data_IF_957260587273
#
_entry.id   IF_957260587273
#
_cell.length_a   1.000
_cell.length_b   1.000
_cell.length_c   1.000
_cell.angle_alpha   90.00
_cell.angle_beta   90.00
_cell.angle_gamma   90.00
#
_symmetry.space_group_name_H-M   'P 1'
#
loop_
_entity.id
_entity.type
_entity.pdbx_description
1 polymer ?
#
# COMPACT_ATOMS: atom_id res chain seq x y z
N UNK A 1 -33.84 -7.99 -3.28
CA UNK A 1 -32.79 -7.21 -3.20
C UNK A 1 -33.12 -5.56 -4.22
N UNK A 2 -32.76 -5.58 -5.64
CA UNK A 2 -32.96 -5.14 -6.48
C UNK A 2 -33.96 -3.79 -6.14
N UNK A 3 -34.63 -3.40 -5.64
CA UNK A 3 -35.75 -2.63 -5.08
C UNK A 3 -35.47 -1.86 -3.59
N UNK A 4 -34.46 -2.43 -2.98
CA UNK A 4 -34.18 -1.82 -1.65
C UNK A 4 -32.91 -1.15 -1.75
N UNK A 5 -32.11 -0.60 -2.69
CA UNK A 5 -30.80 -0.20 -2.75
C UNK A 5 -31.26 1.52 -3.49
N UNK A 6 -31.17 2.53 -2.38
CA UNK A 6 -31.57 3.80 -2.15
C UNK A 6 -30.59 4.85 -3.37
N UNK A 7 -29.44 4.07 -3.72
CA UNK A 7 -28.15 4.71 -4.87
C UNK A 7 -28.15 4.02 -5.69
N UNK A 8 -27.86 4.47 -6.96
CA UNK A 8 -27.38 3.46 -8.18
C UNK A 8 -26.45 2.90 -8.57
N UNK A 9 -25.01 3.25 -7.64
CA UNK A 9 -23.85 2.55 -7.60
C UNK A 9 -23.70 1.64 -6.75
N UNK A 10 -24.46 1.66 -5.89
CA UNK A 10 -24.64 0.36 -4.51
C UNK A 10 -25.81 -0.59 -5.51
N UNK A 11 -26.22 -0.53 -6.94
CA UNK A 11 -26.42 -1.60 -7.27
C UNK A 11 -25.29 -1.97 -8.56
N UNK A 12 -24.31 -1.33 -8.34
CA UNK A 12 -23.10 -1.49 -9.07
C UNK A 12 -22.35 -2.60 -8.78
N UNK A 13 -21.99 -2.39 -7.54
CA UNK A 13 -21.41 -2.78 -6.42
C UNK A 13 -21.76 -4.26 -6.10
N UNK A 14 -23.16 -4.37 -5.88
CA UNK A 14 -23.66 -5.51 -5.69
C UNK A 14 -23.99 -6.76 -6.68
N UNK A 15 -23.95 -6.10 -7.96
CA UNK A 15 -23.50 -6.43 -9.14
C UNK A 15 -22.53 -7.37 -9.01
N UNK A 16 -21.47 -6.76 -8.82
CA UNK A 16 -19.81 -7.25 -8.68
C UNK A 16 -19.25 -7.95 -7.69
N UNK A 17 -20.26 -8.06 -6.90
CA UNK A 17 -20.05 -8.67 -5.56
C UNK A 17 -20.91 -10.21 -6.05
N UNK A 18 -21.89 -10.43 -6.64
CA UNK A 18 -22.61 -11.32 -7.26
C UNK A 18 -21.45 -11.90 -7.91
N UNK A 19 -21.03 -11.34 -8.76
CA UNK A 19 -20.39 -11.63 -9.43
C UNK A 19 -18.96 -12.69 -9.18
N UNK A 20 -17.75 -12.02 -8.29
CA UNK A 20 -17.09 -12.81 -7.16
C UNK A 20 -17.65 -13.94 -6.31
N UNK A 21 -19.32 -13.84 -5.98
CA UNK A 21 -19.48 -14.73 -5.24
C UNK A 21 -19.84 -16.23 -6.30
N UNK A 22 -19.88 -15.90 -6.94
CA UNK A 22 -20.67 -17.01 -8.42
C UNK A 22 -19.24 -17.57 -8.87
N UNK A 23 -17.60 -16.67 -8.95
CA UNK A 23 -16.67 -17.42 -8.96
C UNK A 23 -15.54 -17.79 -8.14
N UNK A 24 -15.88 -17.97 -6.95
CA UNK A 24 -15.71 -18.05 -5.97
C UNK A 24 -14.41 -17.13 -5.00
N UNK A 25 -14.48 -16.01 -5.61
CA UNK A 25 -13.30 -14.83 -5.48
C UNK A 25 -14.13 -13.71 -4.45
N UNK A 26 -14.66 -14.17 -3.67
CA UNK A 26 -14.83 -13.41 -2.56
C UNK A 26 -13.95 -13.37 -1.34
N UNK A 27 -13.26 -14.51 -1.10
CA UNK A 27 -12.19 -14.33 -0.20
C UNK A 27 -10.98 -13.81 -0.74
N UNK A 28 -10.83 -12.19 -0.46
CA UNK A 28 -9.37 -11.99 -0.36
C UNK A 28 -8.49 -11.56 0.30
N UNK A 29 -7.19 -11.08 -0.14
CA UNK A 29 -6.44 -10.43 0.67
C UNK A 29 -5.60 -9.13 0.47
N UNK A 30 -5.24 -8.31 0.91
CA UNK A 30 -5.03 -7.19 0.38
C UNK A 30 -3.35 -6.63 0.78
N UNK A 31 -2.82 -6.14 -0.04
CA UNK A 31 -1.37 -5.75 -0.41
C UNK A 31 -1.63 -4.37 -0.20
N UNK A 32 -1.57 -3.38 0.48
CA UNK A 32 -1.13 -1.93 0.91
C UNK A 32 0.17 -1.23 0.27
N UNK A 33 0.32 -0.47 -0.59
CA UNK A 33 1.78 0.18 -0.95
C UNK A 33 1.22 1.38 -0.16
N UNK A 34 2.11 1.69 0.59
CA UNK A 34 2.28 3.22 1.39
C UNK A 34 3.13 4.37 1.05
N UNK A 35 3.12 5.18 0.55
CA UNK A 35 4.12 6.43 0.30
C UNK A 35 4.12 6.80 2.28
N UNK A 36 5.56 7.34 2.67
CA UNK A 36 5.96 7.74 4.03
C UNK A 36 5.04 9.20 4.06
N UNK A 37 5.30 9.05 5.68
CA UNK A 37 4.52 10.30 5.78
C UNK A 37 5.16 11.46 5.86
N UNK A 38 4.64 12.65 5.66
CA UNK A 38 5.55 14.00 5.66
C UNK A 38 6.64 14.15 6.16
N UNK A 39 7.54 14.19 5.17
CA UNK A 39 8.82 14.11 5.97
C UNK A 39 9.67 15.84 6.22
N UNK A 40 10.33 16.08 7.12
CA UNK A 40 11.59 17.34 6.91
C UNK A 40 11.77 17.25 5.60
N UNK A 41 12.12 18.84 4.77
CA UNK A 41 12.43 19.41 3.65
C UNK A 41 14.07 18.62 3.30
N UNK A 42 14.61 18.35 2.03
CA UNK A 42 15.80 17.72 1.78
C UNK A 42 17.20 18.85 2.23
N UNK A 43 16.26 20.40 2.03
CA UNK A 43 16.87 21.39 2.14
C UNK A 43 17.64 21.61 3.34
N UNK A 44 16.42 21.58 4.62
CA UNK A 44 16.37 21.41 5.93
C UNK A 44 17.22 20.58 6.69
N UNK A 45 17.51 19.50 6.32
CA UNK A 45 18.47 18.05 6.62
C UNK A 45 20.04 17.95 6.14
N UNK A 46 20.51 18.28 7.13
CA UNK A 46 22.24 17.98 6.40
C UNK A 46 22.52 16.14 7.17
N UNK A 47 21.87 16.00 7.96
CA UNK A 47 22.67 14.02 8.40
C UNK A 47 22.02 13.21 7.73
N UNK A 48 22.44 13.33 6.42
CA UNK A 48 22.28 12.47 5.12
C UNK A 48 20.75 11.64 4.92
N UNK A 49 19.68 11.50 4.03
CA UNK A 49 19.06 11.11 3.55
C UNK A 49 18.04 9.90 4.72
N UNK A 50 19.02 8.81 4.80
CA UNK A 50 18.56 7.49 5.57
C UNK A 50 18.37 8.37 7.10
N UNK A 51 18.90 9.31 7.77
CA UNK A 51 18.23 9.58 8.89
C UNK A 51 17.35 10.82 8.98
N UNK A 52 16.95 11.25 7.47
CA UNK A 52 16.21 12.37 7.67
C UNK A 52 14.77 11.74 8.37
N UNK A 53 14.02 12.46 9.55
CA UNK A 53 12.77 12.67 9.99
C UNK A 53 11.72 12.90 9.86
N UNK A 54 10.31 12.67 9.75
CA UNK A 54 9.36 13.02 9.85
C UNK A 54 9.21 14.22 10.85
N UNK A 55 8.28 14.94 9.77
CA UNK A 55 7.99 16.66 10.37
C UNK A 55 6.35 16.41 11.95
N UNK A 56 6.58 17.16 12.32
CA UNK A 56 5.14 17.32 13.56
C UNK A 56 3.98 16.73 13.14
N UNK A 57 3.77 17.26 11.18
CA UNK A 57 2.59 17.07 10.92
C UNK A 57 2.44 15.49 10.18
N UNK A 58 4.15 15.12 10.21
CA UNK A 58 3.61 13.68 9.52
C UNK A 58 3.96 12.65 10.52
N UNK A 59 4.21 13.14 11.75
CA UNK A 59 3.91 12.45 13.15
C UNK A 59 2.71 12.33 13.53
N UNK A 60 1.82 13.46 13.10
CA UNK A 60 0.35 12.92 13.27
C UNK A 60 -0.64 12.42 12.00
N UNK A 61 0.21 12.46 10.99
CA UNK A 61 -0.45 11.44 9.65
C UNK A 61 -0.22 9.90 10.08
N UNK A 62 1.10 9.50 10.84
CA UNK A 62 1.72 8.37 11.41
C UNK A 62 0.37 7.68 12.07
N UNK A 63 0.02 8.78 12.79
CA UNK A 63 -0.72 8.51 13.98
C UNK A 63 -2.19 8.18 13.51
N UNK A 64 -2.28 8.82 12.80
CA UNK A 64 -4.24 8.80 11.97
C UNK A 64 -4.15 7.56 11.16
N UNK A 65 -3.33 7.22 10.42
CA UNK A 65 -3.15 5.76 9.86
C UNK A 65 -3.29 4.48 10.90
N UNK A 66 -3.26 4.80 11.83
CA UNK A 66 -3.15 3.57 12.60
C UNK A 66 -5.11 2.95 12.56
N UNK A 67 -5.80 4.25 12.33
CA UNK A 67 -6.95 3.92 12.17
C UNK A 67 -7.88 3.34 11.15
N UNK A 68 -6.87 3.68 10.22
CA UNK A 68 -7.47 3.23 8.84
C UNK A 68 -6.20 2.28 8.13
N UNK A 69 -5.33 2.00 8.67
CA UNK A 69 -4.90 0.41 8.24
C UNK A 69 -5.38 -0.47 9.29
N UNK A 70 -6.05 -0.40 10.41
CA UNK A 70 -6.74 -1.61 10.93
C UNK A 70 -8.12 -2.04 10.39
N UNK A 71 -8.70 -0.87 9.55
CA UNK A 71 -10.03 -1.49 8.42
C UNK A 71 -9.40 -2.79 7.41
N UNK A 72 -8.13 -2.00 7.06
CA UNK A 72 -7.21 -3.72 6.07
C UNK A 72 -6.74 -4.63 7.17
N UNK A 73 -6.64 -5.22 7.90
CA UNK A 73 -5.46 -5.60 9.15
C UNK A 73 -4.03 -6.47 8.24
N UNK A 74 -3.43 -5.07 7.94
CA UNK A 74 -2.26 -6.09 7.10
C UNK A 74 -1.28 -6.55 8.58
N UNK A 75 -1.14 -7.57 8.41
CA UNK A 75 0.16 -9.02 9.50
C UNK A 75 1.80 -8.94 8.90
N UNK A 76 1.50 -8.88 7.59
CA UNK A 76 2.87 -8.66 7.26
C UNK A 76 3.66 -6.86 7.15
N UNK A 77 4.29 -6.60 7.57
CA UNK A 77 4.74 -4.86 7.48
C UNK A 77 6.04 -5.07 7.14
N UNK A 78 6.18 -4.72 5.79
CA UNK A 78 7.50 -3.79 5.53
C UNK A 78 7.71 -2.45 5.26
N UNK A 79 9.16 -2.10 5.75
CA UNK A 79 9.54 -0.96 5.48
C UNK A 79 10.59 -0.49 4.94
N UNK A 80 11.10 0.32 4.24
CA UNK A 80 12.36 1.61 4.13
C UNK A 80 12.91 1.00 5.45
N UNK A 81 14.55 0.87 5.75
CA UNK A 81 14.79 0.83 6.92
C UNK A 81 15.00 2.86 6.75
N UNK A 82 14.52 3.26 5.77
CA UNK A 82 14.89 5.01 6.38
C UNK A 82 14.04 5.46 7.32
N UNK A 83 14.88 6.49 8.30
CA UNK A 83 13.63 6.73 8.91
C UNK A 83 12.45 7.31 9.18
N UNK A 84 12.02 8.09 8.08
CA UNK A 84 11.06 8.40 7.39
C UNK A 84 9.57 7.45 7.32
N UNK A 85 10.27 6.26 6.52
CA UNK A 85 9.22 5.05 6.20
C UNK A 85 9.44 4.24 7.57
N UNK A 86 10.25 4.49 8.54
CA UNK A 86 10.39 3.39 9.65
C UNK A 86 9.52 4.19 10.76
N UNK A 87 8.99 5.42 10.89
CA UNK A 87 8.60 5.81 11.94
C UNK A 87 7.20 5.94 11.43
N UNK A 88 6.99 6.12 9.87
CA UNK A 88 5.71 6.20 9.50
C UNK A 88 4.73 5.18 9.98
N UNK A 89 5.41 3.49 10.02
CA UNK A 89 4.61 2.40 10.14
C UNK A 89 4.56 2.16 11.64
N UNK A 90 6.01 2.43 12.59
CA UNK A 90 5.58 2.37 13.37
C UNK A 90 4.44 2.19 14.56
N UNK A 91 3.75 3.30 13.98
CA UNK A 91 2.84 3.92 15.48
C UNK A 91 1.51 2.31 15.21
N UNK A 92 1.32 1.86 13.83
CA UNK A 92 0.65 0.47 13.49
C UNK A 92 1.35 -0.60 14.15
N UNK A 93 2.60 -0.54 13.99
CA UNK A 93 3.22 -1.94 14.78
C UNK A 93 2.70 -2.09 15.59
N UNK A 94 3.38 -1.37 16.55
CA UNK A 94 2.63 -1.01 18.21
C UNK A 94 1.49 -1.75 18.22
N UNK A 95 0.44 -0.94 17.72
CA UNK A 95 -1.19 -0.83 17.99
C UNK A 95 -1.57 -2.45 17.27
N UNK A 96 -0.99 -2.67 16.43
CA UNK A 96 -1.02 -4.18 16.15
C UNK A 96 -0.33 -5.37 16.92
N UNK A 97 0.60 -5.36 16.95
CA UNK A 97 1.68 -6.18 17.98
C UNK A 97 2.06 -6.72 17.04
N UNK A 98 2.51 -6.39 15.87
CA UNK A 98 3.10 -6.80 14.74
C UNK A 98 4.60 -6.57 14.15
N UNK A 99 5.45 -7.55 14.13
CA UNK A 99 7.01 -7.36 13.61
C UNK A 99 6.79 -6.33 12.79
N UNK A 100 7.73 -5.49 12.51
CA UNK A 100 7.89 -4.30 11.49
C UNK A 100 9.39 -4.93 10.91
N UNK A 101 9.13 -5.23 9.55
CA UNK A 101 10.72 -5.59 8.88
C UNK A 101 11.53 -4.89 7.63
N UNK A 102 12.37 -4.47 7.96
CA UNK A 102 13.13 -3.34 7.17
C UNK A 102 13.58 -4.46 5.83
N UNK A 103 13.84 -3.62 4.80
CA UNK A 103 14.03 -3.93 3.72
C UNK A 103 14.42 -3.18 2.64
N UNK A 104 15.67 -2.86 2.51
CA UNK A 104 16.78 -1.98 2.19
C UNK A 104 16.81 -2.03 0.24
N UNK A 105 15.81 -2.80 -0.41
CA UNK A 105 15.47 -2.96 -1.82
C UNK A 105 14.38 -1.48 -2.32
N UNK A 106 14.17 -1.66 -0.86
CA UNK A 106 12.72 -0.10 -1.09
C UNK A 106 13.15 1.05 -0.56
N UNK A 107 14.58 1.63 -0.76
CA UNK A 107 14.91 2.90 -0.33
C UNK A 107 15.11 3.03 -2.00
N UNK A 108 15.27 4.44 -1.92
CA UNK A 108 15.31 5.66 -3.06
C UNK A 108 16.36 5.09 -4.06
N UNK A 109 17.55 5.09 -3.24
CA UNK A 109 18.64 4.81 -3.71
C UNK A 109 18.78 3.03 -4.11
N UNK A 110 18.61 2.07 -3.52
CA UNK A 110 18.23 0.91 -3.76
C UNK A 110 17.43 0.49 -5.23
N UNK A 111 16.17 0.99 -4.97
CA UNK A 111 15.27 0.88 -6.06
C UNK A 111 15.71 0.88 -7.22
N UNK A 112 16.02 2.49 -7.19
CA UNK A 112 17.04 3.11 -8.78
C UNK A 112 18.19 2.09 -9.52
N UNK A 113 18.95 2.29 -8.53
CA UNK A 113 20.72 1.59 -8.48
C UNK A 113 20.11 -0.19 -9.15
N UNK A 114 19.27 -1.10 -8.18
CA UNK A 114 18.70 -2.05 -9.17
C UNK A 114 16.90 -2.53 -8.82
N UNK A 115 16.34 -2.19 -10.02
CA UNK A 115 14.77 -1.99 -9.40
C UNK A 115 14.13 -3.68 -9.86
N UNK A 116 15.15 -4.62 -10.34
CA UNK A 116 14.54 -6.12 -10.16
C UNK A 116 14.70 -6.09 -8.74
N UNK A 117 15.23 -6.09 -7.38
CA UNK A 117 14.70 -6.69 -6.12
C UNK A 117 14.00 -5.93 -5.86
N UNK A 118 13.92 -4.81 -5.71
CA UNK A 118 12.02 -3.76 -5.47
C UNK A 118 11.20 -4.87 -6.31
N UNK A 119 11.34 -5.52 -7.09
CA UNK A 119 10.10 -6.12 -8.07
C UNK A 119 9.92 -7.09 -7.43
N UNK A 120 11.24 -7.76 -7.45
CA UNK A 120 11.44 -9.29 -6.81
C UNK A 120 11.01 -9.36 -5.27
N UNK A 121 10.76 -8.21 -3.76
CA UNK A 121 10.45 -8.16 -3.12
C UNK A 121 8.82 -8.19 -3.42
N UNK A 122 8.60 -7.51 -4.07
CA UNK A 122 6.55 -7.54 -4.46
C UNK A 122 6.17 -8.91 -4.76
N UNK A 123 6.85 -9.66 -5.86
CA UNK A 123 6.75 -10.87 -6.46
C UNK A 123 6.32 -11.93 -5.19
N UNK A 124 7.67 -11.94 -4.00
CA UNK A 124 7.52 -12.78 -2.85
C UNK A 124 6.15 -12.13 -1.83
N UNK A 125 5.78 -10.84 -1.96
CA UNK A 125 4.45 -10.33 -1.04
C UNK A 125 3.57 -11.37 -1.84
N UNK A 126 3.29 -11.46 -3.15
CA UNK A 126 2.35 -12.14 -4.02
C UNK A 126 2.23 -13.50 -3.42
N UNK A 127 3.04 -13.82 -3.31
CA UNK A 127 3.28 -15.63 -2.87
C UNK A 127 2.77 -15.71 -1.49
N UNK A 128 3.00 -14.87 -0.13
CA UNK A 128 2.55 -14.77 0.66
C UNK A 128 0.46 -14.92 0.68
N UNK A 129 0.33 -15.34 1.74
CA UNK A 129 -1.17 -15.44 1.91
C UNK A 129 -2.02 -14.73 3.03
N UNK A 130 -0.79 -13.97 3.51
CA UNK A 130 -1.11 -12.88 4.09
C UNK A 130 -1.57 -11.14 3.97
N UNK A 131 -2.87 -10.39 4.70
CA UNK A 131 -3.15 -9.49 4.38
C UNK A 131 -1.22 -8.42 4.51
N UNK A 132 -0.73 -7.69 3.82
CA UNK A 132 0.89 -7.13 3.82
C UNK A 132 0.98 -5.49 3.29
N UNK A 133 1.32 -4.63 4.32
CA UNK A 133 1.66 -3.64 3.90
C UNK A 133 3.24 -3.43 3.57
N UNK A 134 3.31 -2.51 2.54
CA UNK A 134 5.09 -2.19 2.45
C UNK A 134 4.98 -0.62 2.24
N UNK A 135 5.47 -0.08 3.01
CA UNK A 135 5.90 1.61 3.15
C UNK A 135 6.98 1.97 2.47
N UNK A 136 7.13 2.84 1.78
CA UNK A 136 8.29 3.42 0.66
C UNK A 136 8.08 4.65 0.56
N UNK A 137 9.13 5.14 -0.58
CA UNK A 137 9.71 6.65 -1.09
C UNK A 137 8.89 6.57 -2.53
N UNK A 138 8.34 7.99 -2.54
CA UNK A 138 8.03 8.13 -3.92
C UNK A 138 9.12 7.82 -5.22
N UNK A 139 9.85 7.92 -5.34
CA UNK A 139 11.19 7.49 -6.17
C UNK A 139 11.12 5.68 -6.41
N UNK A 140 10.68 5.58 -5.62
CA UNK A 140 10.77 3.85 -5.67
C UNK A 140 9.19 3.30 -5.66
N UNK A 141 8.15 4.03 -5.69
CA UNK A 141 7.02 3.50 -6.06
C UNK A 141 6.87 3.04 -7.30
N UNK A 142 7.34 3.42 -8.81
CA UNK A 142 7.04 3.05 -9.81
C UNK A 142 7.62 1.86 -9.67
N UNK A 143 8.68 1.15 -9.40
CA UNK A 143 9.10 0.15 -9.61
C UNK A 143 8.70 -1.10 -8.54
N UNK A 144 7.81 -0.90 -7.56
CA UNK A 144 6.71 -1.71 -7.02
C UNK A 144 5.77 -1.56 -7.24
N UNK A 145 5.04 -0.33 -7.98
CA UNK A 145 3.56 -0.69 -8.81
C UNK A 145 4.00 -1.39 -9.76
N UNK A 146 4.42 -1.22 -10.85
CA UNK A 146 4.85 -2.03 -12.04
C UNK A 146 4.58 -3.45 -11.86
N UNK A 147 5.42 -4.05 -10.36
CA UNK A 147 5.10 -5.34 -10.10
C UNK A 147 3.81 -5.45 -9.65
N UNK A 148 3.08 -4.82 -8.82
CA UNK A 148 1.43 -5.16 -8.92
C UNK A 148 0.73 -5.38 -9.88
N UNK A 149 1.34 -3.85 -11.02
CA UNK A 149 0.27 -4.02 -12.57
C UNK A 149 0.49 -5.11 -12.80
N UNK A 150 1.45 -5.93 -12.67
CA UNK A 150 1.51 -7.17 -13.93
C UNK A 150 1.02 -8.38 -13.33
N UNK A 151 0.16 -8.32 -12.17
CA UNK A 151 -0.46 -9.17 -11.97
C UNK A 151 -2.13 -8.67 -11.92
N UNK A 152 -2.14 -7.91 -12.64
CA UNK A 152 -3.89 -6.32 -12.62
C UNK A 152 -4.33 -6.61 -14.54
N UNK A 153 -5.44 -6.94 -14.88
CA UNK A 153 -5.88 -6.98 -15.90
C UNK A 153 -7.48 -6.45 -15.95
N UNK A 154 -8.14 -5.76 -17.04
CA UNK A 154 -9.24 -5.33 -17.36
C UNK A 154 -9.27 -3.67 -17.28
N UNK A 155 -7.63 -2.75 -17.18
CA UNK A 155 -7.58 -1.96 -17.50
C UNK A 155 -7.60 -1.14 -16.14
N UNK A 156 -6.92 -2.22 -15.16
CA UNK A 156 -6.67 -1.72 -14.03
C UNK A 156 -4.84 -1.43 -13.40
N UNK A 157 -4.03 -2.38 -14.29
CA UNK A 157 -2.94 -1.82 -14.81
C UNK A 157 -2.36 -0.51 -14.89
N UNK A 158 -2.85 0.01 -15.54
CA UNK A 158 -2.11 1.85 -16.02
C UNK A 158 -2.77 2.48 -14.55
N UNK A 159 -3.91 2.51 -14.10
CA UNK A 159 -4.33 3.50 -12.83
C UNK A 159 -3.71 3.09 -11.55
N UNK A 160 -2.88 1.43 -11.10
CA UNK A 160 -1.98 1.04 -10.11
C UNK A 160 -0.61 2.05 -10.55
N UNK A 161 -0.20 1.92 -12.03
CA UNK A 161 1.21 2.54 -12.45
C UNK A 161 1.13 4.46 -11.77
N UNK A 162 0.04 4.76 -12.35
CA UNK A 162 -0.41 5.93 -11.95
C UNK A 162 0.22 6.31 -10.77
N UNK A 163 -0.76 5.89 -9.47
CA UNK A 163 -0.52 5.59 -8.00
C UNK A 163 1.21 6.10 -7.50
N UNK A 164 1.87 6.25 -8.28
CA UNK A 164 3.48 6.66 -8.42
C UNK A 164 3.51 7.95 -8.31
N UNK A 165 2.00 8.53 -8.33
CA UNK A 165 2.04 10.08 -7.79
C UNK A 165 1.50 10.17 -6.16
N UNK A 166 1.46 9.54 -5.33
CA UNK A 166 0.87 9.55 -3.93
C UNK A 166 1.48 10.40 -3.05
N UNK A 167 0.37 10.85 -2.78
CA UNK A 167 0.68 12.03 -1.60
C UNK A 167 1.92 11.28 -0.14
N UNK A 168 2.15 12.53 0.58
CA UNK A 168 2.89 11.65 1.63
C UNK A 168 1.16 11.10 2.73
N UNK A 169 1.66 10.00 3.01
CA UNK A 169 0.43 9.38 3.92
C UNK A 169 -0.54 8.60 2.84
N UNK A 170 -0.43 8.61 1.65
CA UNK A 170 -1.76 8.17 1.22
C UNK A 170 -1.36 6.74 0.42
N UNK A 171 -1.86 6.15 -0.02
CA UNK A 171 -2.06 4.64 -0.14
C UNK A 171 -2.63 4.21 -1.09
N UNK A 172 -2.34 2.92 -1.69
CA UNK A 172 -2.82 2.20 -2.83
C UNK A 172 -3.03 0.86 -1.81
N UNK A 173 -4.27 0.14 -1.66
CA UNK A 173 -4.75 -0.81 -1.67
C UNK A 173 -4.84 -1.80 -2.80
N UNK A 174 -4.53 -2.92 -3.26
CA UNK A 174 -5.36 -3.87 -3.99
C UNK A 174 -5.85 -5.13 -3.11
N UNK A 175 -6.68 -5.88 -3.78
CA UNK A 175 -7.35 -6.66 -3.76
C UNK A 175 -6.96 -7.85 -4.60
N UNK A 176 -6.54 -9.03 -3.68
CA UNK A 176 -5.85 -10.29 -4.51
C UNK A 176 -6.91 -11.48 -3.90
N UNK A 177 -6.57 -12.26 -5.12
CA UNK A 177 -7.09 -13.81 -5.23
C UNK A 177 -6.29 -14.57 -4.43
N UNK A 178 -7.26 -15.29 -3.79
CA UNK A 178 -6.25 -16.77 -2.85
C UNK A 178 -5.66 -17.99 -3.67
N UNK A 179 -5.91 -17.49 -4.94
CA UNK A 179 -5.39 -18.73 -6.30
C UNK A 179 -3.98 -18.35 -5.66
N UNK A 180 -3.48 -19.33 -6.47
CA UNK A 180 -1.98 -20.17 -6.38
C UNK A 180 -1.36 -19.38 -7.65
N UNK A 181 -2.07 -18.54 -8.08
CA UNK A 181 -0.86 -17.18 -9.21
C UNK A 181 -2.10 -16.16 -8.65
N UNK A 182 -1.94 -15.43 -7.53
CA UNK A 182 -3.09 -14.33 -7.36
C UNK A 182 -2.78 -13.02 -8.48
N UNK A 183 -3.89 -13.08 -8.39
CA UNK A 183 -4.51 -11.52 -9.75
C UNK A 183 -4.99 -10.57 -8.77
N UNK A 184 -4.90 -9.08 -8.92
CA UNK A 184 -5.42 -8.06 -8.69
C UNK A 184 -6.90 -8.32 -9.51
N UNK A 185 -8.34 -8.05 -7.91
CA UNK A 185 -9.17 -8.26 -8.61
C UNK A 185 -10.10 -6.78 -8.23
N UNK A 186 -9.02 -5.61 -7.55
CA UNK A 186 -9.82 -4.75 -7.55
C UNK A 186 -8.55 -3.50 -6.81
N UNK A 187 -8.64 -2.61 -6.88
CA UNK A 187 -7.97 -1.55 -6.01
C UNK A 187 -8.58 -0.09 -5.80
N UNK A 188 -7.68 0.32 -4.69
CA UNK A 188 -8.62 1.23 -4.07
C UNK A 188 -7.38 2.40 -3.32
N UNK A 189 -7.33 3.87 -4.04
CA UNK A 189 -6.50 4.57 -3.64
C UNK A 189 -7.32 5.49 -2.36
N UNK A 190 -6.57 5.60 -1.32
CA UNK A 190 -7.08 6.43 0.17
C UNK A 190 -6.06 7.50 0.43
N UNK A 191 -6.64 8.63 0.44
CA UNK A 191 -5.96 9.71 1.04
C UNK A 191 -6.44 9.95 2.27
N UNK A 192 -5.32 10.10 3.06
CA UNK A 192 -5.51 10.84 4.52
C UNK A 192 -6.10 12.18 4.64
N UNK A 193 -5.97 12.63 3.53
CA UNK A 193 -6.42 14.29 3.56
C UNK A 193 -8.06 14.36 3.26
N UNK A 194 -8.46 13.15 2.77
CA UNK A 194 -10.00 12.75 2.71
C UNK A 194 -10.68 12.15 3.60
N UNK A 195 -9.81 11.72 4.31
CA UNK A 195 -10.34 10.38 5.36
C UNK A 195 -10.93 11.63 6.61
N UNK A 196 -12.38 11.63 7.32
CA UNK A 196 -12.25 12.55 8.22
C UNK A 196 -12.56 11.73 9.41
#
# INVERSE_FOLDING_TARGET
>A
AKKMLSYPHDRLLLEKLIEFHNLGQLETRSLIVLRHAKATPRTEWSNGEATRPLLPEGELQAKRLVKLLKSYGPRRLITSPWRRCHDTVVPYAKSSKRKLVKRSQITEFKSKKNPKQARQLMEDLFKDSKNALVCTHRPALPEVLEAVSQHASGGMAEPIRQASSLSPSDFLVVRLSLEKTPKVLDYELVSLSQAK
#
